data_IF_276826043322
#
_entry.id   IF_276826043322
#
_cell.length_a   1.000
_cell.length_b   1.000
_cell.length_c   1.000
_cell.angle_alpha   90.00
_cell.angle_beta   90.00
_cell.angle_gamma   90.00
#
_symmetry.space_group_name_H-M   'P 1'
#
loop_
_entity.id
_entity.type
_entity.pdbx_description
1 polymer ?
#
# COMPACT_ATOMS: atom_id res chain seq x y z
N UNK A 1 10.42 4.52 -11.54
CA UNK A 1 9.11 4.91 -11.94
C UNK A 1 7.91 5.27 -11.49
N UNK A 2 7.15 6.32 -10.92
CA UNK A 2 5.95 6.30 -10.32
C UNK A 2 4.70 5.98 -11.16
N UNK A 3 3.68 5.16 -10.71
CA UNK A 3 2.35 4.91 -11.37
C UNK A 3 1.25 5.40 -10.36
N UNK A 4 0.34 6.30 -11.46
CA UNK A 4 -0.71 6.68 -10.53
C UNK A 4 -1.88 5.90 -10.93
N UNK A 5 -2.65 5.16 -10.07
CA UNK A 5 -3.65 4.65 -10.64
C UNK A 5 -4.69 5.34 -9.33
N UNK A 6 -6.24 5.33 -9.59
CA UNK A 6 -6.88 6.29 -9.10
C UNK A 6 -6.68 7.58 -8.09
N UNK A 7 -7.04 7.03 -6.91
CA UNK A 7 -6.10 8.16 -5.86
C UNK A 7 -4.72 7.52 -5.17
N UNK A 8 -4.27 6.89 -5.96
CA UNK A 8 -2.70 6.26 -5.62
C UNK A 8 -1.71 6.34 -6.47
N UNK A 9 -0.73 6.93 -5.34
CA UNK A 9 0.90 6.48 -6.41
C UNK A 9 1.62 5.13 -5.88
N UNK A 10 2.38 5.18 -6.84
CA UNK A 10 2.70 3.37 -6.60
C UNK A 10 4.67 4.00 -7.33
N UNK A 11 5.24 4.03 -6.16
CA UNK A 11 6.72 4.07 -6.68
C UNK A 11 7.39 1.95 -6.79
N UNK A 12 7.60 1.64 -8.30
CA UNK A 12 8.16 0.85 -7.97
C UNK A 12 9.69 0.65 -7.87
N UNK A 13 10.60 1.66 -7.91
CA UNK A 13 11.36 1.45 -7.32
C UNK A 13 11.52 1.36 -5.94
N UNK A 14 10.92 1.99 -5.20
CA UNK A 14 10.82 2.79 -3.55
C UNK A 14 9.95 1.13 -2.98
N UNK A 15 9.15 0.51 -4.29
CA UNK A 15 7.78 -0.02 -3.56
C UNK A 15 7.31 0.34 -2.36
N UNK A 16 6.89 1.70 -2.66
CA UNK A 16 5.97 2.60 -1.73
C UNK A 16 4.87 2.79 -2.25
N UNK A 17 4.00 2.93 -1.55
CA UNK A 17 2.33 3.49 -1.51
C UNK A 17 2.53 4.96 -1.45
N UNK A 18 1.19 5.43 -2.03
CA UNK A 18 0.73 7.03 -1.36
C UNK A 18 -0.29 6.73 -2.14
N UNK A 19 -1.31 7.15 -1.03
CA UNK A 19 -3.05 8.01 -1.66
C UNK A 19 -3.11 9.54 -0.67
N UNK A 20 -3.30 10.16 -1.74
CA UNK A 20 -3.70 11.50 -1.53
C UNK A 20 -2.81 12.00 -0.93
N UNK A 21 -1.14 11.66 -1.38
CA UNK A 21 -0.21 12.40 -1.01
C UNK A 21 0.17 12.07 0.15
N UNK A 22 -0.53 10.82 1.05
CA UNK A 22 0.08 10.08 2.16
C UNK A 22 0.70 9.13 2.19
N UNK A 23 1.79 9.06 2.61
CA UNK A 23 2.45 8.11 2.35
C UNK A 23 2.01 6.90 3.11
N UNK A 24 1.35 5.27 2.61
CA UNK A 24 1.20 4.03 3.20
C UNK A 24 2.04 3.01 3.17
N UNK A 25 2.48 2.72 4.13
CA UNK A 25 3.54 1.73 4.63
C UNK A 25 3.10 0.48 4.27
N UNK A 26 3.35 -0.19 2.89
CA UNK A 26 2.97 -1.36 2.20
C UNK A 26 4.42 -2.18 2.67
N UNK A 27 3.93 -3.35 2.82
CA UNK A 27 5.07 -3.98 2.64
C UNK A 27 5.53 -5.22 1.73
N UNK A 28 6.98 -4.90 2.06
CA UNK A 28 7.45 -5.44 0.74
C UNK A 28 7.10 -6.90 -0.29
N UNK A 29 6.68 -7.69 0.42
CA UNK A 29 6.23 -9.26 -0.72
C UNK A 29 5.12 -8.68 -1.16
N UNK A 30 3.80 -7.92 -0.59
CA UNK A 30 2.60 -7.42 -1.57
C UNK A 30 2.95 -6.50 -2.41
N UNK A 31 3.81 -5.38 -2.02
CA UNK A 31 4.56 -4.52 -2.96
C UNK A 31 5.39 -4.90 -3.98
N UNK A 32 6.27 -5.92 -4.27
CA UNK A 32 6.72 -6.99 -5.05
C UNK A 32 5.66 -7.39 -6.49
N UNK A 33 4.70 -8.21 -5.41
CA UNK A 33 3.73 -8.27 -6.00
C UNK A 33 2.98 -7.41 -7.16
N UNK A 34 2.64 -6.42 -6.33
CA UNK A 34 1.98 -5.40 -7.28
C UNK A 34 2.68 -4.29 -8.45
N UNK A 35 4.29 -4.47 -8.20
CA UNK A 35 4.97 -4.04 -9.25
C UNK A 35 5.24 -5.04 -10.40
N UNK A 36 4.70 -6.77 -10.04
CA UNK A 36 4.83 -7.75 -11.18
C UNK A 36 3.62 -7.61 -12.17
N UNK A 37 2.81 -7.09 -11.45
CA UNK A 37 1.36 -7.27 -12.14
C UNK A 37 1.05 -6.38 -12.67
N UNK A 38 1.49 -4.77 -11.96
CA UNK A 38 1.32 -3.27 -12.88
C UNK A 38 1.89 -3.00 -14.04
N UNK A 39 3.36 -3.39 -14.08
CA UNK A 39 4.28 -3.98 -14.86
C UNK A 39 4.07 -4.30 -16.54
N UNK A 40 3.12 -5.55 -15.89
CA UNK A 40 2.32 -6.12 -17.08
C UNK A 40 1.28 -6.18 -16.91
N UNK A 41 -0.02 -5.47 -17.04
CA UNK A 41 -1.51 -5.28 -16.97
C UNK A 41 -2.19 -6.02 -17.95
N UNK A 42 -1.70 -6.07 -18.49
CA UNK A 42 -2.27 -7.18 -19.65
C UNK A 42 -2.34 -8.52 -19.89
N UNK A 43 -0.96 -8.82 -18.95
CA UNK A 43 -0.23 -10.50 -18.79
C UNK A 43 -1.14 -10.88 -17.74
N UNK A 44 -1.72 -11.94 -17.60
CA UNK A 44 -2.06 -12.99 -16.65
C UNK A 44 -0.96 -13.70 -16.04
N UNK A 45 -0.62 -13.53 -14.67
CA UNK A 45 0.31 -13.75 -13.80
C UNK A 45 0.23 -15.15 -13.13
N UNK A 46 0.40 -16.46 -13.43
CA UNK A 46 0.24 -17.26 -12.97
C UNK A 46 0.69 -17.55 -11.29
N UNK A 47 0.17 -18.39 -10.61
CA UNK A 47 0.45 -18.11 -9.26
C UNK A 47 2.09 -18.32 -8.84
N UNK A 48 2.53 -19.40 -9.72
CA UNK A 48 3.37 -20.13 -9.75
C UNK A 48 4.53 -19.16 -10.41
N UNK A 49 4.23 -18.43 -11.72
CA UNK A 49 5.02 -17.12 -11.80
C UNK A 49 5.03 -16.46 -10.77
N UNK A 50 3.89 -15.85 -10.05
CA UNK A 50 4.54 -14.76 -9.06
C UNK A 50 5.23 -15.60 -7.60
N UNK A 51 5.17 -16.88 -7.30
CA UNK A 51 6.17 -17.27 -6.19
C UNK A 51 7.43 -17.24 -6.59
N UNK A 52 7.68 -17.27 -8.13
CA UNK A 52 9.05 -17.75 -8.43
C UNK A 52 9.77 -16.22 -8.58
N UNK A 53 9.24 -15.44 -9.13
CA UNK A 53 9.61 -13.86 -9.24
C UNK A 53 9.54 -13.32 -7.54
N UNK A 54 8.55 -13.27 -6.42
CA UNK A 54 8.58 -12.51 -5.65
C UNK A 54 9.11 -13.35 -4.61
N UNK A 55 9.40 -14.58 -4.36
CA UNK A 55 10.29 -15.45 -3.81
C UNK A 55 10.99 -16.27 -3.84
N UNK A 56 12.12 -16.32 -4.97
CA UNK A 56 12.82 -16.90 -5.37
C UNK A 56 13.96 -17.75 -5.00
N UNK A 57 13.97 -18.89 -5.18
CA UNK A 57 14.34 -19.47 -4.18
C UNK A 57 14.25 -20.17 -2.81
N UNK A 58 12.67 -20.15 -2.83
CA UNK A 58 11.92 -20.46 -1.08
C UNK A 58 10.92 -20.81 -1.86
N UNK A 59 10.79 -22.47 -1.22
CA UNK A 59 9.92 -23.13 -1.12
C UNK A 59 8.26 -22.49 -0.32
N UNK A 60 7.70 -21.79 -0.79
CA UNK A 60 6.22 -20.71 -0.16
C UNK A 60 5.14 -21.84 -0.90
N UNK A 61 4.16 -21.61 -0.20
CA UNK A 61 2.89 -22.13 -0.67
C UNK A 61 1.80 -21.12 -1.07
N UNK A 62 1.31 -21.74 -2.15
CA UNK A 62 0.21 -20.92 -3.06
C UNK A 62 -0.86 -20.09 -1.92
N UNK A 63 -0.82 -20.11 -0.81
CA UNK A 63 -1.45 -19.68 0.22
C UNK A 63 -0.94 -18.58 0.78
N UNK A 64 -0.11 -17.86 0.10
CA UNK A 64 0.58 -16.59 0.31
C UNK A 64 0.45 -16.01 -0.61
N UNK A 65 0.66 -16.30 -1.61
CA UNK A 65 0.04 -15.71 -2.89
C UNK A 65 -1.74 -15.17 -2.55
N UNK A 66 -2.21 -15.77 -2.12
CA UNK A 66 -3.49 -15.83 -1.92
C UNK A 66 -3.93 -14.44 -0.66
N UNK A 67 -3.54 -14.67 0.45
CA UNK A 67 -2.72 -13.87 1.17
C UNK A 67 -2.50 -12.29 0.03
N UNK A 68 -1.49 -12.12 -0.07
CA UNK A 68 -1.18 -11.00 -0.36
C UNK A 68 -1.94 -10.47 -1.19
N UNK A 69 -2.96 -11.04 -2.08
CA UNK A 69 -3.44 -10.27 -3.25
C UNK A 69 -5.02 -10.19 -2.20
N UNK A 70 -5.52 -10.51 -1.47
CA UNK A 70 -6.44 -10.60 -0.39
C UNK A 70 -6.22 -9.21 0.24
N UNK A 71 -5.10 -8.87 0.70
CA UNK A 71 -4.48 -7.50 1.37
C UNK A 71 -4.25 -6.92 0.11
N UNK A 72 -4.25 -6.83 -0.67
CA UNK A 72 -3.47 -5.86 -2.14
C UNK A 72 -5.35 -5.53 -2.43
N UNK A 73 -6.24 -6.52 -2.37
CA UNK A 73 -7.81 -5.95 -2.83
C UNK A 73 -8.35 -5.27 -1.57
N UNK A 74 -8.30 -5.28 -0.42
CA UNK A 74 -8.30 -4.69 0.86
C UNK A 74 -7.82 -3.41 1.00
N UNK A 75 -6.90 -2.91 0.27
CA UNK A 75 -6.43 -1.46 -0.29
C UNK A 75 -6.98 -0.48 -1.51
N UNK A 76 -6.62 -1.63 -2.44
CA UNK A 76 -7.34 -1.02 -3.54
C UNK A 76 -8.78 -1.29 -4.45
N UNK A 77 -9.69 -2.41 -3.38
CA UNK A 77 -10.43 -2.44 -4.18
C UNK A 77 -10.70 -3.85 -4.77
N UNK A 78 -11.71 -4.59 -4.87
CA UNK A 78 -11.75 -6.15 -5.21
C UNK A 78 -12.09 -6.13 -6.90
N UNK A 79 -11.65 -5.17 -7.15
CA UNK A 79 -12.19 -4.98 -8.81
C UNK A 79 -10.60 -4.69 -9.52
N UNK A 80 -9.39 -4.03 -8.40
CA UNK A 80 -8.50 -3.75 -9.24
C UNK A 80 -7.65 -5.04 -9.85
N UNK A 81 -8.20 -6.01 -9.07
CA UNK A 81 -7.02 -7.10 -9.35
C UNK A 81 -8.27 -8.70 -9.77
N UNK A 82 -8.26 -9.05 -10.80
CA UNK A 82 -8.87 -9.95 -11.40
C UNK A 82 -8.20 -11.39 -11.44
N UNK A 83 -9.57 -11.85 -10.60
CA UNK A 83 -8.94 -13.65 -10.45
C UNK A 83 -9.53 -14.60 -11.72
N UNK A 84 -8.55 -15.27 -12.58
CA UNK A 84 -8.85 -15.87 -13.59
C UNK A 84 -8.95 -17.35 -13.23
N UNK A 85 -9.66 -18.17 -12.86
CA UNK A 85 -9.55 -19.59 -12.33
C UNK A 85 -8.98 -20.07 -13.10
N UNK A 86 -7.60 -21.20 -12.30
CA UNK A 86 -6.63 -22.07 -12.79
C UNK A 86 -5.85 -21.55 -13.94
N UNK A 87 -5.38 -19.95 -13.85
CA UNK A 87 -4.54 -19.05 -14.91
C UNK A 87 -4.10 -18.43 -13.71
N UNK A 88 -4.73 -17.98 -12.92
CA UNK A 88 -3.69 -16.52 -11.96
C UNK A 88 -4.56 -14.96 -11.98
N UNK A 89 -3.45 -14.06 -11.68
CA UNK A 89 -4.43 -12.68 -11.58
C UNK A 89 -3.58 -11.92 -12.86
N UNK A 90 -4.95 -11.03 -12.69
CA UNK A 90 -4.55 -9.51 -13.76
C UNK A 90 -4.76 -8.64 -13.48
N UNK A 91 -3.89 -7.69 -13.31
CA UNK A 91 -4.01 -6.58 -12.78
C UNK A 91 -5.29 -5.69 -13.57
N UNK A 92 -6.29 -4.48 -13.38
CA UNK A 92 -7.22 -4.52 -14.02
C UNK A 92 -7.58 -2.65 -14.24
N UNK A 93 -7.04 -2.06 -13.02
CA UNK A 93 -7.11 -0.26 -12.97
C UNK A 93 -6.00 0.43 -14.14
N UNK A 94 -6.52 1.03 -14.75
CA UNK A 94 -5.73 1.47 -15.40
C UNK A 94 -4.20 2.09 -14.61
N UNK A 95 -3.61 2.48 -15.13
CA UNK A 95 -1.82 3.33 -14.41
C UNK A 95 -1.43 3.86 -15.39
N UNK A 96 -1.29 5.18 -15.16
CA UNK A 96 -0.60 6.28 -15.73
C UNK A 96 0.80 6.78 -15.45
N UNK A 97 1.80 6.79 -16.20
CA UNK A 97 3.14 6.91 -15.36
C UNK A 97 3.24 8.45 -15.26
N UNK A 98 3.52 8.68 -13.87
CA UNK A 98 3.91 10.08 -13.16
C UNK A 98 5.73 9.77 -13.41
N UNK A 99 6.01 10.70 -14.78
CA UNK A 99 6.80 11.49 -15.32
C UNK A 99 6.99 12.40 -13.77
N UNK A 100 8.31 12.47 -13.40
CA UNK A 100 8.81 13.56 -11.94
C UNK A 100 8.77 14.90 -13.19
N UNK A 101 8.75 15.21 -14.22
CA UNK A 101 8.51 16.31 -14.48
C UNK A 101 7.08 17.09 -13.84
N UNK A 102 7.53 17.90 -12.96
CA UNK A 102 6.81 19.43 -12.48
C UNK A 102 5.31 19.20 -13.30
N UNK A 103 4.61 19.46 -12.46
CA UNK A 103 3.04 19.87 -12.05
C UNK A 103 3.31 21.00 -12.62
N UNK A 104 2.65 21.29 -13.94
CA UNK A 104 2.12 22.94 -14.90
C UNK A 104 0.90 22.27 -14.80
N UNK A 105 -0.11 22.91 -13.63
CA UNK A 105 -1.32 23.00 -13.87
C UNK A 105 -1.58 23.59 -15.51
N UNK A 106 -1.81 22.61 -16.41
CA UNK A 106 -2.70 23.66 -17.58
C UNK A 106 -4.47 23.49 -17.16
N UNK A 107 -4.52 24.35 -16.46
CA UNK A 107 -5.89 24.95 -16.87
C UNK A 107 -5.78 26.33 -17.16
N UNK A 108 -6.79 26.36 -17.61
CA UNK A 108 -7.11 27.74 -18.64
C UNK A 108 -6.02 28.24 -19.41
N UNK A 109 -6.77 28.16 -20.23
CA UNK A 109 -6.18 29.38 -21.82
C UNK A 109 -6.40 30.89 -21.29
N UNK A 110 -5.80 31.44 -22.33
CA UNK A 110 -6.02 32.75 -22.92
C UNK A 110 -6.04 34.17 -21.93
N UNK A 111 -5.00 34.76 -22.05
CA UNK A 111 -4.86 36.62 -21.75
C UNK A 111 -5.64 37.23 -20.52
N UNK A 112 -4.47 38.27 -20.04
CA UNK A 112 -4.13 39.14 -20.45
C UNK A 112 -2.86 40.10 -19.40
N UNK A 113 -2.20 40.78 -19.77
CA UNK A 113 -0.77 41.44 -19.20
C UNK A 113 -1.24 42.31 -18.14
N UNK A 114 -0.10 42.65 -17.32
CA UNK A 114 0.44 43.97 -16.66
C UNK A 114 0.64 43.64 -14.94
N UNK A 115 1.69 44.16 -14.61
CA UNK A 115 2.42 44.83 -13.58
C UNK A 115 1.56 45.64 -12.73
N UNK A 116 2.39 45.30 -11.53
CA UNK A 116 2.33 46.22 -10.37
C UNK A 116 3.40 45.75 -9.12
N UNK A 117 4.14 47.04 -9.14
CA UNK A 117 5.19 46.66 -8.15
C UNK A 117 4.73 46.40 -6.51
N UNK A 118 6.04 46.54 -5.54
CA UNK A 118 5.99 46.82 -4.17
C UNK A 118 5.38 46.30 -3.02
N UNK A 119 5.66 46.03 -2.41
CA UNK A 119 6.17 46.22 -0.86
C UNK A 119 6.66 45.43 0.07
N UNK A 120 7.99 46.24 0.45
CA UNK A 120 8.76 45.85 1.42
C UNK A 120 8.02 45.63 3.36
N UNK A 121 8.12 44.47 3.89
CA UNK A 121 7.85 44.94 5.31
C UNK A 121 8.63 43.79 6.27
N UNK A 122 9.96 44.29 6.49
CA UNK A 122 10.56 44.02 7.79
C UNK A 122 10.15 43.84 8.54
N UNK A 123 9.54 42.98 10.01
CA UNK A 123 9.77 42.86 10.96
C UNK A 123 9.99 41.85 11.58
N UNK A 124 10.83 42.11 12.64
CA UNK A 124 11.74 40.98 13.37
C UNK A 124 11.34 40.78 15.03
N UNK A 125 11.19 40.14 15.54
CA UNK A 125 11.31 39.34 17.01
C UNK A 125 9.88 39.96 17.77
N UNK A 126 9.28 38.71 18.09
CA UNK A 126 9.67 38.36 20.09
C UNK A 126 8.16 37.29 20.79
N UNK A 127 7.90 36.56 20.69
CA UNK A 127 8.84 35.64 22.10
C UNK A 127 8.06 35.55 22.70
N UNK A 128 7.44 34.53 23.82
CA UNK A 128 7.04 34.34 24.95
C UNK A 128 5.31 33.40 24.80
N UNK A 129 5.52 32.30 25.02
CA UNK A 129 6.31 31.09 25.75
C UNK A 129 5.13 29.97 25.90
N UNK A 130 5.70 28.78 26.15
CA UNK A 130 5.38 27.53 27.10
C UNK A 130 3.61 27.10 26.64
N UNK A 131 3.31 25.66 26.94
CA UNK A 131 3.28 24.84 28.06
C UNK A 131 3.29 23.51 27.28
N UNK A 132 4.33 22.83 27.80
CA UNK A 132 3.80 21.14 28.29
C UNK A 132 3.30 19.96 26.94
N UNK A 133 4.19 19.23 26.79
CA UNK A 133 5.23 18.22 27.70
C UNK A 133 3.54 16.82 27.49
N UNK A 134 4.25 16.39 26.05
CA UNK A 134 3.32 14.83 26.59
C UNK A 134 4.37 13.72 25.27
N UNK A 135 5.61 13.09 25.41
CA UNK A 135 5.75 12.23 25.13
C UNK A 135 4.85 10.63 24.35
N UNK A 136 5.67 11.36 23.21
CA UNK A 136 5.49 9.32 21.95
C UNK A 136 4.59 8.11 23.14
N UNK A 137 3.36 8.37 22.51
CA UNK A 137 2.99 7.08 22.59
C UNK A 137 2.70 5.93 21.80
N UNK A 138 3.93 5.29 21.61
CA UNK A 138 3.90 3.76 20.06
C UNK A 138 2.33 3.79 19.49
N UNK A 139 2.59 3.94 18.80
CA UNK A 139 1.36 3.04 17.59
C UNK A 139 2.36 1.43 17.78
N UNK A 140 0.44 0.92 18.83
CA UNK A 140 0.57 -0.43 19.30
C UNK A 140 0.01 -1.40 17.50
N UNK A 141 1.01 -1.76 17.06
CA UNK A 141 0.94 -2.76 16.12
C UNK A 141 -0.80 -4.32 16.47
N UNK A 142 -1.29 -4.04 15.67
CA UNK A 142 -2.94 -4.77 15.66
C UNK A 142 -2.72 -6.02 16.46
N UNK A 143 -1.31 -6.81 16.59
CA UNK A 143 -1.67 -7.98 16.88
C UNK A 143 -1.41 -8.32 18.70
N UNK A 144 -2.53 -8.25 19.28
CA UNK A 144 -3.06 -8.12 20.67
C UNK A 144 -4.41 -8.88 20.51
N UNK A 145 -4.91 -9.91 20.01
CA UNK A 145 -5.91 -10.62 19.81
C UNK A 145 -5.10 -12.03 20.64
N UNK A 146 -5.69 -11.56 22.88
CA UNK A 146 -5.64 -12.34 23.56
C UNK A 146 -6.46 -13.44 23.37
N UNK A 147 -6.52 -14.77 23.31
CA UNK A 147 -7.63 -15.92 23.18
C UNK A 147 -8.33 -15.56 24.68
N UNK A 148 -9.32 -15.29 25.42
CA UNK A 148 -10.04 -15.43 26.31
C UNK A 148 -10.22 -17.12 26.64
N UNK A 149 -9.93 -17.32 27.98
CA UNK A 149 -9.77 -19.12 28.60
C UNK A 149 -11.39 -18.87 28.88
N UNK A 150 -11.78 -20.14 27.59
CA UNK A 150 -12.65 -21.07 28.67
C UNK A 150 -12.28 -22.18 29.32
N UNK A 151 -12.21 -22.27 30.44
CA UNK A 151 -11.35 -23.70 30.93
C UNK A 151 -12.96 -24.25 30.89
N UNK A 152 -13.06 -25.66 30.82
CA UNK A 152 -14.28 -26.83 31.18
C UNK A 152 -13.60 -27.90 31.58
N UNK A 153 -13.55 -28.18 32.59
CA UNK A 153 -12.86 -30.33 33.05
C UNK A 153 -13.66 -30.88 32.38
N UNK A 154 -13.58 -31.48 31.67
CA UNK A 154 -14.20 -32.94 31.66
C UNK A 154 -13.03 -34.29 31.42
N UNK A 155 -13.09 -35.17 32.86
CA UNK A 155 -12.58 -36.21 33.30
C UNK A 155 -13.20 -37.04 32.80
N UNK A 156 -12.35 -38.18 31.58
CA UNK A 156 -13.20 -39.25 31.61
C UNK A 156 -12.78 -39.81 30.05
N UNK A 157 -12.01 -40.94 29.70
CA UNK A 157 -11.75 -42.36 30.84
C UNK A 157 -10.85 -42.96 29.55
N UNK A 158 -9.53 -43.57 29.99
CA UNK A 158 -9.47 -45.28 30.64
C UNK A 158 -9.53 -45.65 29.14
N UNK A 159 -8.34 -46.57 28.32
CA UNK A 159 -8.31 -47.62 27.95
C UNK A 159 -9.45 -48.54 26.93
N UNK A 160 -9.26 -48.77 25.82
CA UNK A 160 -8.94 -50.18 25.34
C UNK A 160 -8.16 -50.11 24.01
N UNK A 161 -7.00 -51.18 23.85
CA UNK A 161 -6.54 -51.88 23.21
C UNK A 161 -7.23 -53.05 22.89
N UNK A 162 -7.33 -53.47 21.39
CA UNK A 162 -7.59 -54.95 20.52
C UNK A 162 -7.22 -54.71 19.01
#
# INVERSE_FOLDING_TARGET
>A
MKLAFEDFQFDIQALTLSKDGRKISLKEKPAQILALLITQPDKIHSKVEILEEVWPGRTVTEQVVFQNIGHLRALFGDEAIKTFSKKGYQWQLPCDPVDGALQGASVVASDDVSIGEAQKNDSTVQASAQISDEKHTAQLPWALIVPALVAAAAIGGFLVFA
#
